data_IF_528172247941
#
_entry.id   IF_528172247941
#
_cell.length_a   1.000
_cell.length_b   1.000
_cell.length_c   1.000
_cell.angle_alpha   90.00
_cell.angle_beta   90.00
_cell.angle_gamma   90.00
#
_symmetry.space_group_name_H-M   'P 1'
#
loop_
_entity.id
_entity.type
_entity.pdbx_description
1 polymer ?
#
# COMPACT_ATOMS: atom_id res chain seq x y z
N UNK A 1 10.28 -34.12 1.30
CA UNK A 1 10.28 -33.53 2.97
C UNK A 1 10.31 -32.15 2.77
N UNK A 2 8.92 -31.20 2.89
CA UNK A 2 8.99 -29.64 2.98
C UNK A 2 10.01 -29.70 3.97
N UNK A 3 11.28 -28.58 4.29
CA UNK A 3 12.04 -27.86 5.40
C UNK A 3 11.28 -27.27 6.11
N UNK A 4 11.09 -27.72 7.74
CA UNK A 4 9.90 -26.52 8.36
C UNK A 4 11.78 -25.34 9.10
N UNK A 5 11.51 -23.94 8.38
CA UNK A 5 12.18 -23.04 8.61
C UNK A 5 12.00 -22.60 9.67
N UNK A 6 12.43 -22.72 10.84
CA UNK A 6 12.10 -21.92 12.23
C UNK A 6 11.81 -20.72 11.85
N UNK A 7 10.38 -20.04 11.64
CA UNK A 7 9.95 -19.00 11.65
C UNK A 7 9.53 -18.06 12.49
N UNK A 8 10.82 -17.09 12.99
CA UNK A 8 10.65 -15.97 14.15
C UNK A 8 9.19 -15.36 14.01
N UNK A 9 8.34 -15.81 14.35
CA UNK A 9 7.11 -14.97 14.47
C UNK A 9 6.88 -13.44 14.91
N UNK A 10 7.75 -13.19 15.19
CA UNK A 10 7.75 -11.40 15.97
C UNK A 10 8.06 -10.63 14.92
N UNK A 11 8.41 -11.07 13.41
CA UNK A 11 9.11 -10.39 12.51
C UNK A 11 7.56 -10.13 11.26
N UNK A 12 6.83 -10.99 11.46
CA UNK A 12 5.37 -10.61 10.55
C UNK A 12 4.16 -10.41 11.07
N UNK A 13 4.43 -10.06 12.29
CA UNK A 13 3.05 -9.37 13.13
C UNK A 13 2.59 -8.62 12.61
N UNK A 14 3.14 -7.46 12.07
CA UNK A 14 2.53 -6.29 11.74
C UNK A 14 2.97 -6.17 10.15
N UNK A 15 1.91 -5.69 8.99
CA UNK A 15 1.71 -5.66 7.79
C UNK A 15 1.42 -4.09 7.48
N UNK A 16 1.25 -3.43 8.27
CA UNK A 16 1.19 -2.12 8.28
C UNK A 16 1.59 -1.08 7.39
N UNK A 17 1.63 -0.22 6.91
CA UNK A 17 2.73 1.12 6.15
C UNK A 17 3.76 1.63 6.81
N UNK A 18 3.48 1.76 8.18
CA UNK A 18 4.07 2.46 9.01
C UNK A 18 5.07 1.36 9.41
N UNK A 19 4.78 0.02 9.49
CA UNK A 19 5.44 -0.81 10.12
C UNK A 19 7.18 -1.08 9.24
N UNK A 20 6.58 -0.68 7.87
CA UNK A 20 7.53 -0.91 6.48
C UNK A 20 8.91 0.21 6.85
N UNK A 21 8.90 1.35 7.82
CA UNK A 21 9.47 2.13 7.47
C UNK A 21 9.95 3.12 6.72
N UNK A 22 9.09 2.98 5.67
CA UNK A 22 8.84 3.49 4.34
C UNK A 22 9.44 5.23 4.27
N UNK A 23 9.31 5.51 3.43
CA UNK A 23 9.98 7.18 2.83
C UNK A 23 8.62 8.34 3.32
N UNK A 24 8.81 9.02 3.79
CA UNK A 24 7.68 10.12 4.11
C UNK A 24 7.85 11.21 3.01
N UNK A 25 6.12 11.35 2.70
CA UNK A 25 6.18 12.59 1.72
C UNK A 25 5.65 11.93 0.68
N UNK A 26 5.85 10.40 0.23
CA UNK A 26 5.44 9.25 -0.86
C UNK A 26 4.32 9.11 -1.61
N UNK A 27 3.82 8.75 -1.98
CA UNK A 27 2.52 8.24 -3.06
C UNK A 27 1.93 7.15 -2.05
N UNK A 28 2.49 6.30 -1.40
CA UNK A 28 2.27 5.18 -0.42
C UNK A 28 1.65 5.28 0.77
N UNK A 29 2.40 6.41 1.00
CA UNK A 29 1.81 7.39 3.00
C UNK A 29 0.41 7.72 2.51
N UNK A 30 0.58 8.49 1.74
CA UNK A 30 -0.64 9.33 0.98
C UNK A 30 -1.82 8.15 0.86
N UNK A 31 -1.83 7.21 -0.27
CA UNK A 31 -2.78 5.95 -0.25
C UNK A 31 -2.70 5.24 1.43
N UNK A 32 -2.00 5.08 2.13
CA UNK A 32 -2.22 4.55 3.41
C UNK A 32 -3.08 5.67 4.42
N UNK A 33 -3.02 6.40 4.60
CA UNK A 33 -3.60 7.83 5.28
C UNK A 33 -4.92 7.43 4.44
N UNK A 34 -4.75 7.57 3.04
CA UNK A 34 -6.47 7.75 2.70
C UNK A 34 -7.25 6.59 2.90
N UNK A 35 -6.71 5.35 3.01
CA UNK A 35 -7.87 4.17 2.64
C UNK A 35 -7.75 3.04 3.94
N UNK A 36 -7.21 3.53 4.91
CA UNK A 36 -6.97 3.29 6.17
C UNK A 36 -8.27 2.99 6.81
N UNK A 37 -9.08 3.88 6.82
CA UNK A 37 -10.20 3.91 7.34
C UNK A 37 -11.58 2.76 6.41
N UNK A 38 -11.24 2.81 4.94
CA UNK A 38 -12.04 1.50 4.91
C UNK A 38 -11.61 0.30 4.58
N UNK A 39 -12.69 -1.04 4.92
CA UNK A 39 -12.23 -2.28 4.80
C UNK A 39 -13.05 -2.67 4.02
N UNK A 40 -12.68 -4.40 3.49
CA UNK A 40 -13.84 -4.98 2.49
C UNK A 40 -13.76 -4.70 1.25
N UNK A 41 -15.39 -4.53 0.69
CA UNK A 41 -16.05 -4.07 -0.61
C UNK A 41 -16.01 -2.43 -0.26
N UNK A 42 -16.10 -1.93 0.77
CA UNK A 42 -16.03 -0.29 0.86
C UNK A 42 -14.31 0.38 0.56
N UNK A 43 -13.42 -0.48 0.95
CA UNK A 43 -12.00 -0.32 0.38
C UNK A 43 -12.12 -0.80 -1.36
N UNK A 44 -12.61 -1.97 -2.04
CA UNK A 44 -12.53 -1.55 -3.44
C UNK A 44 -13.32 -0.23 -4.22
N UNK A 45 -14.20 0.07 -3.74
CA UNK A 45 -15.16 1.42 -3.91
C UNK A 45 -14.39 2.25 -3.63
N UNK A 46 -13.84 2.51 -2.66
CA UNK A 46 -13.11 3.78 -2.21
C UNK A 46 -11.43 3.93 -3.05
N UNK A 47 -11.18 3.22 -3.48
CA UNK A 47 -9.89 2.72 -4.18
C UNK A 47 -9.69 3.40 -5.24
N UNK A 48 -11.32 2.71 -6.10
CA UNK A 48 -11.64 3.31 -7.18
C UNK A 48 -12.14 4.20 -7.52
N UNK A 49 -12.41 4.81 -6.57
CA UNK A 49 -13.14 6.49 -6.23
C UNK A 49 -11.68 7.21 -6.51
N UNK A 50 -11.01 7.26 -5.71
CA UNK A 50 -9.30 7.91 -5.80
C UNK A 50 -8.74 7.92 -6.77
N UNK A 51 -9.28 6.59 -7.68
CA UNK A 51 -8.08 6.39 -8.58
C UNK A 51 -8.75 6.97 -9.86
N UNK A 52 -9.76 7.19 -9.79
CA UNK A 52 -10.48 7.49 -11.01
C UNK A 52 -10.53 9.27 -10.93
N UNK A 53 -10.74 10.15 -9.95
CA UNK A 53 -10.60 11.02 -9.59
C UNK A 53 -9.26 12.38 -8.86
N UNK A 54 -7.99 11.35 -8.86
CA UNK A 54 -6.93 12.18 -8.99
C UNK A 54 -5.92 11.75 -9.99
N UNK A 55 -6.23 11.27 -11.23
CA UNK A 55 -5.10 10.95 -12.38
C UNK A 55 -4.94 12.74 -12.61
N UNK A 56 -4.03 13.24 -12.75
CA UNK A 56 -3.80 14.59 -13.08
C UNK A 56 -3.33 14.77 -14.89
N UNK A 57 -3.29 13.53 -14.89
CA UNK A 57 -2.10 14.06 -16.42
C UNK A 57 -0.97 13.94 -16.20
N UNK A 58 0.75 13.18 -15.39
CA UNK A 58 1.56 13.68 -15.78
C UNK A 58 2.47 13.27 -16.79
N UNK A 59 3.42 13.92 -17.71
CA UNK A 59 4.42 13.32 -18.85
C UNK A 59 4.73 11.79 -18.07
N UNK A 60 4.77 10.78 -18.82
CA UNK A 60 5.40 9.66 -19.12
C UNK A 60 6.46 9.90 -19.37
N UNK A 61 7.45 9.85 -18.63
CA UNK A 61 9.10 9.94 -18.83
C UNK A 61 9.17 8.27 -19.44
N UNK A 62 9.10 8.40 -20.86
CA UNK A 62 9.02 7.26 -21.68
C UNK A 62 10.93 7.48 -22.05
N UNK A 63 11.50 8.03 -21.46
CA UNK A 63 13.01 7.54 -22.00
C UNK A 63 14.07 6.81 -21.30
N UNK A 64 13.68 5.96 -22.79
CA UNK A 64 14.51 4.81 -22.89
C UNK A 64 16.35 5.35 -22.67
#
# INVERSE_FOLDING_TARGET
RIRDEHMDQDKWINNAYDAKGGITNDYGERASKDLIVTRGQGFRKEKNKKKRGSYRGGEITVRA
#
